data_IF_251550136065
#
_entry.id   IF_251550136065
#
_cell.length_a   1.000
_cell.length_b   1.000
_cell.length_c   1.000
_cell.angle_alpha   90.00
_cell.angle_beta   90.00
_cell.angle_gamma   90.00
#
_symmetry.space_group_name_H-M   'P 1'
#
loop_
_entity.id
_entity.type
_entity.pdbx_description
1 polymer ?
#
# COMPACT_ATOMS: atom_id res chain seq x y z
N UNK A 1 9.01 -14.49 10.28
CA UNK A 1 8.35 -14.68 9.13
C UNK A 1 8.54 -13.64 8.39
N UNK A 2 9.63 -13.30 7.60
CA UNK A 2 10.25 -12.02 6.56
C UNK A 2 9.03 -12.04 5.17
N UNK A 3 8.37 -10.63 5.14
CA UNK A 3 7.37 -10.89 4.01
C UNK A 3 7.89 -10.60 2.83
N UNK A 4 7.71 -11.17 1.69
CA UNK A 4 8.50 -11.23 0.04
C UNK A 4 8.06 -10.00 -0.33
N UNK A 5 8.59 -9.20 -1.42
CA UNK A 5 8.22 -8.20 -2.09
C UNK A 5 6.91 -8.68 -2.76
N UNK A 6 6.97 -9.85 -3.46
CA UNK A 6 5.53 -10.57 -4.28
C UNK A 6 4.41 -10.44 -3.17
N UNK A 7 4.71 -11.18 -2.43
CA UNK A 7 3.43 -11.10 -1.50
C UNK A 7 2.90 -9.18 -0.81
N UNK A 8 4.01 -8.96 -0.98
CA UNK A 8 3.30 -7.43 -0.57
C UNK A 8 2.87 -6.61 -1.84
N UNK A 9 3.34 -7.16 -2.86
CA UNK A 9 2.50 -6.54 -4.23
C UNK A 9 1.05 -7.32 -4.27
N UNK A 10 1.16 -8.51 -4.16
CA UNK A 10 -0.23 -9.36 -4.25
C UNK A 10 -1.31 -8.93 -3.02
N UNK A 11 -1.18 -8.33 -1.89
CA UNK A 11 -1.76 -7.67 -1.17
C UNK A 11 -2.44 -6.55 -1.60
N UNK A 12 -1.57 -5.64 -1.86
CA UNK A 12 -1.43 -4.33 -2.23
C UNK A 12 -2.47 -4.56 -3.41
N UNK A 13 -2.52 -5.57 -4.31
CA UNK A 13 -3.68 -5.44 -5.45
C UNK A 13 -5.32 -5.79 -5.18
N UNK A 14 -5.11 -5.50 -3.39
CA UNK A 14 -6.64 -6.15 -3.13
C UNK A 14 -6.94 -4.60 -2.90
N UNK A 15 -6.18 -3.48 -2.59
CA UNK A 15 -6.63 -1.93 -2.62
C UNK A 15 -7.10 -1.30 -3.53
N UNK A 16 -8.10 -0.98 -3.71
CA UNK A 16 -8.54 -0.43 -4.92
C UNK A 16 -8.63 1.00 -4.82
N UNK A 17 -8.53 1.85 -6.00
CA UNK A 17 -8.71 3.08 -6.50
C UNK A 17 -9.69 3.39 -6.92
N UNK A 18 -10.84 4.11 -6.73
CA UNK A 18 -11.82 4.22 -6.77
C UNK A 18 -11.94 5.04 -8.24
N UNK A 19 -11.43 6.41 -8.32
CA UNK A 19 -11.53 6.99 -9.17
C UNK A 19 -11.09 6.02 -10.58
N UNK A 20 -10.19 5.74 -10.74
CA UNK A 20 -9.26 4.93 -11.78
C UNK A 20 -10.12 3.16 -11.94
N UNK A 21 -11.09 2.81 -10.90
CA UNK A 21 -11.79 1.59 -11.16
C UNK A 21 -10.80 0.60 -10.87
N UNK A 22 -9.63 0.91 -10.65
CA UNK A 22 -8.58 -0.37 -10.76
C UNK A 22 -7.73 -0.75 -9.00
N UNK A 23 -6.66 -1.49 -8.91
CA UNK A 23 -5.65 -1.23 -7.81
C UNK A 23 -5.09 -0.52 -7.83
N UNK A 24 -4.11 -0.10 -6.78
CA UNK A 24 -2.75 0.58 -6.69
C UNK A 24 -1.66 0.41 -7.42
N UNK A 25 -1.75 -0.93 -7.30
CA UNK A 25 -0.71 -1.68 -8.34
C UNK A 25 -0.64 -1.19 -9.86
N UNK A 26 -1.84 -1.87 -10.34
CA UNK A 26 -2.19 -1.45 -11.72
C UNK A 26 -2.31 -0.04 -12.23
N UNK A 27 -2.52 0.79 -11.38
CA UNK A 27 -2.58 2.54 -11.31
C UNK A 27 -1.15 2.65 -11.41
N UNK A 28 -0.44 1.93 -11.31
CA UNK A 28 1.00 2.55 -11.04
C UNK A 28 0.85 3.73 -9.97
N UNK A 29 0.61 3.59 -8.68
CA UNK A 29 0.70 4.32 -7.70
C UNK A 29 1.89 3.81 -6.61
N UNK A 30 2.56 3.11 -6.39
CA UNK A 30 3.16 2.53 -5.73
C UNK A 30 4.89 2.43 -5.80
N UNK A 31 5.35 2.99 -5.07
CA UNK A 31 7.10 3.79 -6.10
C UNK A 31 7.68 3.07 -5.07
N UNK A 32 9.21 2.75 -5.18
CA UNK A 32 10.13 2.39 -4.27
C UNK A 32 9.83 1.48 -3.43
N UNK A 33 9.04 0.31 -3.30
CA UNK A 33 8.31 -0.58 -2.63
C UNK A 33 9.75 -1.14 -1.96
N UNK A 34 10.01 -1.28 -0.77
CA UNK A 34 11.37 -2.03 0.38
C UNK A 34 9.99 -2.69 1.27
N UNK A 35 10.59 -3.90 1.28
CA UNK A 35 10.25 -4.92 1.94
C UNK A 35 11.66 -4.94 3.57
N UNK A 36 11.89 -5.27 4.77
CA UNK A 36 12.29 -5.47 5.44
C UNK A 36 11.89 -6.86 6.52
N UNK A 37 12.07 -7.18 7.46
CA UNK A 37 11.94 -7.77 8.22
C UNK A 37 10.78 -7.83 8.82
N UNK A 38 10.42 -6.43 9.60
CA UNK A 38 9.48 -6.29 10.02
C UNK A 38 8.88 -4.80 10.11
N UNK A 39 9.27 -3.95 8.84
CA UNK A 39 8.82 -3.17 8.09
C UNK A 39 8.62 -3.28 6.46
N UNK A 40 7.46 -2.56 6.12
CA UNK A 40 7.20 -2.08 4.87
C UNK A 40 6.78 -0.82 4.38
N UNK A 41 7.39 -0.14 3.34
CA UNK A 41 8.01 0.91 3.17
C UNK A 41 7.74 1.23 1.91
N UNK A 42 6.88 2.20 0.88
CA UNK A 42 6.81 2.26 -0.28
C UNK A 42 5.87 3.97 -0.17
N UNK A 43 6.65 4.47 -1.54
CA UNK A 43 5.77 5.93 -1.71
C UNK A 43 4.35 5.58 -2.35
N UNK A 44 3.62 6.54 -2.15
CA UNK A 44 1.95 6.42 -2.77
C UNK A 44 1.86 7.67 -3.36
N UNK A 45 2.06 7.39 -4.80
CA UNK A 45 2.14 8.57 -5.39
C UNK A 45 0.43 8.70 -5.64
N UNK A 46 -0.17 10.25 -5.00
CA UNK A 46 -1.65 10.71 -5.45
C UNK A 46 -1.35 12.08 -6.50
N UNK A 47 -2.54 12.25 -7.29
CA UNK A 47 -2.79 12.65 -7.97
C UNK A 47 -3.77 14.13 -7.00
N UNK A 48 -4.41 14.22 -6.20
CA UNK A 48 -4.72 14.75 -5.13
C UNK A 48 -4.43 14.57 -4.16
N UNK A 49 -3.52 15.69 -3.21
CA UNK A 49 -2.97 15.06 -2.19
C UNK A 49 -3.66 15.41 -0.82
N UNK A 50 -5.01 16.80 -1.08
CA UNK A 50 -6.11 16.97 -0.54
C UNK A 50 -7.56 16.54 -0.21
N UNK A 51 -7.34 15.51 -0.97
CA UNK A 51 -8.52 14.30 -0.48
C UNK A 51 -8.67 13.33 0.69
N UNK A 52 -9.61 13.74 1.47
CA UNK A 52 -10.13 12.21 2.30
C UNK A 52 -10.28 10.90 1.51
N UNK A 53 -10.58 10.92 -0.02
CA UNK A 53 -9.85 9.30 -0.19
C UNK A 53 -8.76 9.32 0.12
N UNK A 54 -8.07 10.02 -0.40
CA UNK A 54 -6.56 9.27 0.27
C UNK A 54 -6.30 9.49 1.27
N UNK A 55 -6.88 9.64 2.47
CA UNK A 55 -6.70 8.81 3.65
C UNK A 55 -7.25 7.44 3.88
N UNK A 56 -8.56 7.93 3.40
CA UNK A 56 -8.70 6.40 3.31
C UNK A 56 -7.88 5.29 2.93
N UNK A 57 -7.25 5.22 1.34
CA UNK A 57 -6.60 4.91 0.59
C UNK A 57 -5.59 4.15 1.60
N UNK A 58 -4.84 5.31 2.29
CA UNK A 58 -3.63 5.07 3.30
C UNK A 58 -4.08 4.05 3.87
N UNK A 59 -5.18 4.38 4.92
CA UNK A 59 -5.69 3.35 5.87
C UNK A 59 -6.01 2.33 5.08
N UNK A 60 -6.31 1.67 3.95
CA UNK A 60 -6.88 0.28 3.53
C UNK A 60 -5.88 -0.17 3.33
N UNK A 61 -4.71 0.41 2.66
CA UNK A 61 -2.78 -0.34 2.42
C UNK A 61 -2.16 -0.46 3.39
N UNK A 62 -2.23 0.43 4.46
CA UNK A 62 -2.41 0.11 5.90
C UNK A 62 -3.04 -1.59 6.71
N UNK A 63 -4.19 -1.32 6.48
CA UNK A 63 -4.80 -2.17 7.16
C UNK A 63 -4.37 -3.95 6.00
N UNK A 64 -4.76 -3.66 5.10
CA UNK A 64 -4.36 -4.83 4.08
C UNK A 64 -3.49 -5.70 4.93
N UNK A 65 -1.92 -4.86 4.57
CA UNK A 65 -0.63 -4.88 5.32
C UNK A 65 -0.62 -5.95 6.26
N UNK A 66 -1.09 -5.26 7.39
CA UNK A 66 -1.14 -5.33 8.86
C UNK A 66 -1.90 -6.81 8.72
N UNK A 67 -3.01 -7.21 8.03
CA UNK A 67 -4.00 -8.44 8.57
C UNK A 67 -3.64 -9.32 7.70
N UNK A 68 -2.53 -9.41 6.49
CA UNK A 68 -1.54 -10.28 5.48
C UNK A 68 -0.49 -10.36 6.63
N UNK A 69 0.31 -9.67 7.74
CA UNK A 69 1.67 -10.09 7.70
C UNK A 69 1.59 -9.93 9.26
N UNK A 70 0.69 -9.23 9.73
CA UNK A 70 0.75 -9.09 11.30
C UNK A 70 1.20 -7.89 11.80
N UNK A 71 2.11 -8.03 13.01
CA UNK A 71 2.97 -6.95 13.59
C UNK A 71 3.70 -6.09 12.88
N UNK A 72 3.34 -5.32 11.67
CA UNK A 72 4.71 -5.31 10.95
C UNK A 72 4.53 -3.52 10.95
N UNK A 73 5.61 -3.22 10.95
CA UNK A 73 5.11 -1.53 10.73
C UNK A 73 5.29 -1.31 9.00
N UNK A 74 4.13 -0.31 8.65
CA UNK A 74 4.07 -0.18 7.52
C UNK A 74 3.86 1.95 7.33
N UNK A 75 5.13 1.83 6.63
CA UNK A 75 5.43 3.48 6.38
C UNK A 75 4.91 3.56 4.89
N UNK A 76 3.67 4.49 4.90
CA UNK A 76 3.48 5.16 3.72
C UNK A 76 3.72 6.08 3.57
N UNK A 77 4.67 6.38 2.20
CA UNK A 77 4.71 8.06 1.98
C UNK A 77 4.39 8.77 1.11
N UNK A 78 3.40 9.93 0.86
CA UNK A 78 2.54 10.29 0.27
C UNK A 78 3.54 11.12 -0.62
#
# INVERSE_FOLDING_TARGET
>A
MIPSKERVIEVLKDVVYFPKGSNIIDCDMVKELEVGEDIIRFNLVLENIDDEKNRFLFDSARKALKDNFGDIDVDIIP
#
